data_IF_833142233389
#
_entry.id   IF_833142233389
#
_cell.length_a   1.000
_cell.length_b   1.000
_cell.length_c   1.000
_cell.angle_alpha   90.00
_cell.angle_beta   90.00
_cell.angle_gamma   90.00
#
_symmetry.space_group_name_H-M   'P 1'
#
loop_
_entity.id
_entity.type
_entity.pdbx_description
1 polymer ?
#
# COMPACT_ATOMS: atom_id res chain seq x y z
N UNK A 1 -3.80 -20.91 1.99
CA UNK A 1 -2.46 -20.52 1.66
C UNK A 1 -2.85 -19.19 0.59
N UNK A 2 -2.03 -18.38 0.45
CA UNK A 2 -2.24 -16.96 0.39
C UNK A 2 -2.15 -16.74 -1.21
N UNK A 3 -3.55 -16.74 -2.18
CA UNK A 3 -3.83 -17.45 -3.66
C UNK A 3 -3.01 -15.90 -4.21
N UNK A 4 -3.21 -14.55 -3.83
CA UNK A 4 -2.81 -13.63 -4.03
C UNK A 4 -0.96 -13.14 -4.17
N UNK A 5 -1.01 -14.18 -3.59
CA UNK A 5 0.82 -13.60 -3.70
C UNK A 5 1.39 -14.69 -4.50
N UNK A 6 2.98 -14.76 -5.08
CA UNK A 6 3.47 -15.12 -5.88
C UNK A 6 4.67 -15.64 -5.00
N UNK A 7 5.58 -14.97 -4.43
CA UNK A 7 6.61 -14.89 -3.56
C UNK A 7 6.66 -14.08 -2.31
N UNK A 8 7.06 -14.75 -1.73
CA UNK A 8 7.52 -14.55 -0.38
C UNK A 8 8.95 -14.27 -0.03
N UNK A 9 9.59 -13.17 0.67
CA UNK A 9 11.15 -12.55 0.52
C UNK A 9 10.99 -12.35 1.97
N UNK A 10 11.89 -12.95 2.57
CA UNK A 10 12.82 -12.34 3.40
C UNK A 10 13.38 -11.04 3.77
N UNK A 11 13.23 -9.93 4.00
CA UNK A 11 14.13 -8.81 3.88
C UNK A 11 15.44 -8.61 4.45
N UNK A 12 15.62 -9.68 5.64
CA UNK A 12 16.96 -9.61 6.65
C UNK A 12 17.87 -10.14 5.87
N UNK A 13 17.82 -10.44 4.50
CA UNK A 13 18.92 -10.78 3.61
C UNK A 13 19.52 -9.86 2.60
N UNK A 14 18.44 -8.46 2.55
CA UNK A 14 18.54 -7.61 1.43
C UNK A 14 19.26 -6.31 2.02
N UNK A 15 20.10 -5.65 1.48
CA UNK A 15 20.50 -4.53 1.78
C UNK A 15 19.95 -3.19 0.70
N UNK A 16 19.20 -2.32 2.23
CA UNK A 16 18.31 -1.31 1.24
C UNK A 16 19.56 -0.13 0.27
N UNK A 17 18.51 0.26 -0.83
CA UNK A 17 19.66 0.72 -1.68
C UNK A 17 20.95 0.22 -2.59
N UNK A 18 20.52 -1.09 -2.22
CA UNK A 18 21.45 -1.97 -2.76
C UNK A 18 20.22 -3.35 -3.39
N UNK A 19 19.73 -3.97 -3.16
CA UNK A 19 19.19 -4.86 -3.48
C UNK A 19 17.36 -4.24 -3.70
N UNK A 20 17.38 -3.37 -3.02
CA UNK A 20 16.14 -2.55 -2.99
C UNK A 20 15.97 -1.48 -2.69
N UNK A 21 15.04 -0.82 -2.97
CA UNK A 21 14.63 0.74 -3.02
C UNK A 21 12.86 0.96 -2.38
N UNK A 22 12.92 1.51 -1.19
CA UNK A 22 11.44 1.82 -1.14
C UNK A 22 11.00 3.27 -1.46
N UNK A 23 9.76 2.80 -2.09
CA UNK A 23 8.77 3.64 -3.61
C UNK A 23 7.57 4.14 -2.61
N UNK A 24 7.04 3.76 -1.19
CA UNK A 24 5.69 4.48 -0.75
C UNK A 24 6.56 5.21 0.20
N UNK A 25 6.53 6.55 0.26
CA UNK A 25 6.45 7.70 0.70
C UNK A 25 5.61 7.92 1.32
N UNK A 26 5.23 8.25 2.57
CA UNK A 26 4.52 8.85 3.60
C UNK A 26 4.72 10.23 3.74
N UNK A 27 3.74 11.15 3.66
CA UNK A 27 3.46 12.69 3.92
C UNK A 27 2.94 12.97 5.09
N UNK A 28 3.23 13.78 6.02
CA UNK A 28 2.68 13.84 6.96
C UNK A 28 2.20 15.48 7.01
N UNK A 29 1.16 16.25 7.50
CA UNK A 29 0.74 17.69 7.30
C UNK A 29 0.88 18.31 8.53
N UNK A 30 0.73 19.22 8.93
CA UNK A 30 1.08 20.02 10.07
C UNK A 30 -0.02 19.27 11.70
N UNK A 31 -1.41 18.87 10.96
CA UNK A 31 -2.69 18.13 11.54
C UNK A 31 -2.55 16.67 11.78
N UNK A 32 -1.36 16.09 11.14
CA UNK A 32 -1.13 14.95 11.34
C UNK A 32 -1.62 13.85 10.51
N UNK A 33 -2.14 14.25 9.36
CA UNK A 33 -2.77 13.52 8.64
C UNK A 33 -1.77 13.17 7.30
N UNK A 34 -1.89 11.93 6.97
CA UNK A 34 -1.45 11.54 6.42
C UNK A 34 -1.91 11.54 4.75
N UNK A 35 -0.38 11.02 3.90
CA UNK A 35 -1.03 11.53 2.61
C UNK A 35 -0.02 10.47 1.54
N UNK A 36 -0.20 10.00 0.79
CA UNK A 36 0.48 9.75 -0.35
C UNK A 36 1.17 10.43 -0.79
N UNK A 37 2.46 9.98 -1.58
CA UNK A 37 3.17 11.31 -2.33
C UNK A 37 2.11 11.97 -3.57
N UNK A 38 2.11 10.56 -4.45
CA UNK A 38 0.66 10.98 -5.18
C UNK A 38 -0.19 11.58 -5.20
N UNK A 39 -0.81 11.76 -3.73
CA UNK A 39 -2.08 12.43 -3.41
C UNK A 39 -1.43 14.20 -3.32
N UNK A 40 -0.43 13.99 -2.43
CA UNK A 40 -0.28 15.42 -1.83
C UNK A 40 0.44 16.35 -3.15
N UNK A 41 1.16 15.53 -3.98
CA UNK A 41 2.05 16.56 -5.11
C UNK A 41 1.10 16.46 -6.15
N UNK A 42 -0.39 15.49 -6.20
CA UNK A 42 -0.71 15.65 -7.41
C UNK A 42 -0.13 15.01 -8.93
N UNK A 43 0.77 13.80 -8.52
CA UNK A 43 1.65 13.41 -9.29
C UNK A 43 1.11 11.58 -9.65
N UNK A 44 2.08 11.44 -10.12
CA UNK A 44 2.70 9.85 -10.86
C UNK A 44 3.59 9.72 -9.94
N UNK A 45 3.62 9.22 -8.86
CA UNK A 45 5.13 8.90 -8.26
C UNK A 45 5.77 7.61 -9.15
N UNK A 46 5.35 6.58 -9.40
CA UNK A 46 6.03 5.80 -10.37
C UNK A 46 6.77 6.15 -11.67
N UNK A 47 5.54 6.89 -12.47
CA UNK A 47 6.48 7.75 -13.02
C UNK A 47 7.50 8.38 -12.89
N UNK A 48 7.60 9.28 -12.35
CA UNK A 48 8.45 10.55 -11.46
C UNK A 48 9.79 9.32 -11.52
N UNK A 49 9.72 8.33 -10.47
CA UNK A 49 10.88 7.10 -9.81
C UNK A 49 11.13 6.76 -11.17
N UNK A 50 10.54 6.39 -12.42
CA UNK A 50 10.91 5.58 -13.59
C UNK A 50 11.75 6.62 -14.10
N UNK A 51 11.65 7.64 -14.10
CA UNK A 51 12.33 8.51 -14.86
C UNK A 51 13.59 9.49 -14.20
N UNK A 52 13.15 9.91 -12.98
CA UNK A 52 14.57 9.96 -12.07
C UNK A 52 15.37 8.76 -11.88
N UNK A 53 15.25 7.39 -12.18
CA UNK A 53 15.97 6.46 -12.08
C UNK A 53 17.00 6.05 -12.35
N UNK A 54 16.93 6.99 -13.62
CA UNK A 54 18.35 7.14 -14.42
C UNK A 54 19.26 8.15 -13.30
N UNK A 55 18.83 8.68 -12.48
CA UNK A 55 20.19 9.52 -12.08
C UNK A 55 20.09 9.71 -10.27
N UNK A 56 19.74 8.97 -9.63
CA UNK A 56 20.15 9.04 -8.52
C UNK A 56 19.01 7.84 -7.37
N UNK A 57 19.27 7.43 -6.24
CA UNK A 57 18.40 6.74 -4.82
C UNK A 57 16.96 8.02 -5.13
N UNK A 58 16.13 6.41 -5.22
CA UNK A 58 14.96 7.39 -5.44
C UNK A 58 13.79 8.03 -4.05
N UNK A 59 14.74 8.05 -2.89
CA UNK A 59 14.91 8.39 -1.48
C UNK A 59 15.27 10.37 -1.70
N UNK A 60 16.65 9.87 -2.53
CA UNK A 60 17.36 11.20 -2.76
C UNK A 60 16.40 12.11 -3.66
N UNK A 61 16.04 11.17 -4.73
CA UNK A 61 15.48 12.15 -5.72
C UNK A 61 13.87 12.90 -5.20
N UNK A 62 13.22 12.14 -4.35
CA UNK A 62 11.86 12.71 -3.75
C UNK A 62 12.08 13.70 -2.51
N UNK A 63 13.63 13.50 -2.08
CA UNK A 63 13.77 14.83 -0.94
C UNK A 63 14.84 15.95 -1.87
N UNK A 64 14.79 15.74 -3.05
CA UNK A 64 15.32 17.27 -4.02
C UNK A 64 13.99 17.74 -4.29
N UNK A 65 12.96 16.63 -4.97
CA UNK A 65 11.70 17.26 -5.09
C UNK A 65 11.20 18.02 -4.22
N UNK A 66 11.44 17.46 -2.90
CA UNK A 66 10.28 18.24 -1.30
C UNK A 66 11.58 19.63 -1.25
N UNK A 67 12.29 19.67 -1.46
CA UNK A 67 13.29 20.97 -1.22
C UNK A 67 12.84 21.81 -2.20
N UNK A 68 12.66 21.44 -3.86
CA UNK A 68 12.54 22.36 -4.51
C UNK A 68 11.07 22.96 -4.70
N UNK A 69 10.43 22.21 -3.69
CA UNK A 69 8.75 22.39 -3.85
C UNK A 69 8.11 23.84 -2.69
N UNK A 70 7.53 24.26 -3.29
CA UNK A 70 6.79 25.74 -2.09
C UNK A 70 5.94 25.27 -0.92
N UNK A 71 5.98 24.02 -0.85
CA UNK A 71 5.85 22.98 0.61
C UNK A 71 7.05 22.33 1.67
N UNK A 72 8.17 22.92 0.80
CA UNK A 72 9.33 22.51 1.41
C UNK A 72 10.14 23.34 2.88
N UNK A 73 9.11 24.74 3.00
CA UNK A 73 9.24 25.50 4.10
C UNK A 73 8.12 24.91 5.35
N UNK A 74 7.14 23.90 5.44
CA UNK A 74 5.94 23.68 6.25
C UNK A 74 6.39 22.74 7.18
N UNK A 75 5.77 22.71 8.13
CA UNK A 75 6.45 21.75 9.50
C UNK A 75 5.84 20.10 8.87
N UNK A 76 6.19 19.83 8.12
CA UNK A 76 5.83 18.33 7.50
C UNK A 76 6.65 17.39 7.84
N UNK A 77 6.45 16.31 7.88
CA UNK A 77 7.09 15.25 7.69
C UNK A 77 7.59 14.41 6.76
N UNK A 78 8.40 14.09 6.09
CA UNK A 78 8.42 13.13 5.13
C UNK A 78 8.99 11.94 5.61
N UNK A 79 8.76 11.22 5.65
CA UNK A 79 9.62 9.70 6.16
C UNK A 79 9.37 9.05 4.52
N UNK A 80 10.71 7.43 4.55
CA UNK A 80 9.83 6.48 3.89
C UNK A 80 9.17 5.86 4.40
N UNK A 81 8.80 5.09 4.20
CA UNK A 81 7.32 4.19 5.18
C UNK A 81 8.33 3.10 5.62
N UNK A 82 8.45 3.49 7.37
CA UNK A 82 9.84 2.75 8.28
C UNK A 82 10.82 1.47 7.68
N UNK A 83 11.84 1.33 7.46
CA UNK A 83 12.06 0.09 7.16
C UNK A 83 12.34 -0.65 8.68
N UNK A 84 11.41 -1.91 8.78
CA UNK A 84 11.44 -2.70 9.59
C UNK A 84 12.74 -3.75 9.49
N UNK A 85 13.61 -4.03 10.97
CA UNK A 85 14.23 -5.35 10.76
C UNK A 85 13.02 -6.40 10.83
N UNK A 86 13.74 -7.16 10.01
CA UNK A 86 12.65 -8.57 10.05
C UNK A 86 11.43 -8.41 8.96
N UNK A 87 11.05 -7.52 8.09
CA UNK A 87 10.31 -7.38 7.21
C UNK A 87 10.01 -8.70 6.45
N UNK A 88 8.62 -8.64 5.93
CA UNK A 88 8.27 -9.90 4.96
C UNK A 88 8.11 -9.19 3.21
N UNK A 89 8.71 -9.24 2.60
CA UNK A 89 8.22 -8.74 1.62
C UNK A 89 7.23 -9.51 0.25
N UNK A 90 6.12 -9.38 -0.02
CA UNK A 90 5.47 -10.26 -0.80
C UNK A 90 5.57 -9.63 -2.19
N UNK A 91 5.32 -10.22 -3.14
CA UNK A 91 5.24 -10.39 -4.45
C UNK A 91 4.09 -10.71 -5.05
N UNK A 92 2.85 -9.52 -5.26
CA UNK A 92 1.43 -10.34 -5.92
C UNK A 92 1.99 -10.37 -7.18
N UNK A 93 1.05 -11.56 -7.49
CA UNK A 93 0.14 -11.87 -8.64
C UNK A 93 -0.32 -10.74 -9.88
N UNK A 94 -0.62 -9.69 -9.02
CA UNK A 94 -0.98 -8.58 -9.58
C UNK A 94 -0.45 -7.35 -9.41
N UNK A 95 -0.43 -6.33 -10.54
CA UNK A 95 0.06 -5.60 -10.22
C UNK A 95 -0.27 -4.21 -9.46
N UNK A 96 0.73 -4.04 -8.39
CA UNK A 96 0.36 -3.15 -6.89
C UNK A 96 0.37 -1.54 -7.85
N UNK A 97 -1.36 -1.30 -6.59
CA UNK A 97 -2.07 0.21 -6.56
C UNK A 97 -0.81 0.66 -5.49
N UNK A 98 -0.34 1.80 -6.04
CA UNK A 98 0.77 2.21 -4.97
C UNK A 98 -0.66 3.19 -3.76
N UNK A 99 -1.24 3.65 -4.17
CA UNK A 99 -2.35 4.76 -3.52
C UNK A 99 -2.50 3.80 -2.55
N UNK A 100 -3.66 2.81 -3.51
CA UNK A 100 -4.04 2.32 -1.90
C UNK A 100 -3.03 1.45 -1.35
N UNK A 101 -1.89 1.03 -1.75
CA UNK A 101 -1.17 0.31 -0.14
C UNK A 101 -0.88 1.26 0.45
N UNK A 102 -0.54 2.71 0.18
CA UNK A 102 -0.16 3.86 1.28
C UNK A 102 -1.46 3.37 2.35
N UNK A 103 -2.91 3.64 1.31
CA UNK A 103 -4.08 3.75 2.07
C UNK A 103 -4.26 2.91 2.93
N UNK A 104 -3.98 1.41 2.87
CA UNK A 104 -4.39 0.52 3.86
C UNK A 104 -2.41 0.42 4.44
N UNK A 105 -1.62 1.64 4.62
CA UNK A 105 -0.52 1.66 5.52
C UNK A 105 0.33 0.18 5.23
N UNK A 106 0.50 -0.14 3.68
CA UNK A 106 1.22 -1.16 2.91
C UNK A 106 2.66 -0.42 2.41
N UNK A 107 3.73 -0.79 3.14
CA UNK A 107 5.12 -0.38 2.57
C UNK A 107 5.31 -1.44 0.97
N UNK A 108 5.68 -0.07 0.50
CA UNK A 108 6.28 -0.68 -1.40
C UNK A 108 7.73 -0.73 -1.56
N UNK A 109 8.32 -1.93 -2.15
CA UNK A 109 9.71 -1.58 -2.35
C UNK A 109 9.39 -2.06 -4.01
N UNK A 110 10.91 -1.59 -4.72
CA UNK A 110 11.41 -1.70 -5.94
C UNK A 110 12.75 -2.75 -5.53
N UNK A 111 12.38 -4.47 -5.99
CA UNK A 111 13.43 -4.71 -5.95
C UNK A 111 15.03 -4.65 -7.12
N UNK A 112 15.92 -3.77 -6.81
CA UNK A 112 17.00 -3.48 -7.51
C UNK A 112 17.82 -4.26 -8.40
N UNK A 113 17.80 -6.05 -7.96
CA UNK A 113 18.72 -7.11 -8.38
C UNK A 113 18.28 -8.31 -7.94
N UNK A 114 19.02 -9.17 -8.72
CA UNK A 114 18.57 -10.57 -8.97
C UNK A 114 16.75 -11.28 -9.81
N UNK A 115 16.36 -12.10 -9.61
CA UNK A 115 15.50 -12.99 -10.24
C UNK A 115 14.15 -11.64 -10.63
N UNK A 116 13.87 -10.96 -9.77
CA UNK A 116 13.07 -10.05 -9.32
C UNK A 116 12.95 -8.65 -9.43
N UNK A 117 14.22 -8.34 -10.42
CA UNK A 117 14.92 -7.14 -10.73
C UNK A 117 13.66 -6.16 -11.34
N UNK A 118 12.96 -5.13 -10.52
CA UNK A 118 12.37 -4.13 -11.52
C UNK A 118 11.29 -4.57 -11.23
N UNK A 119 10.82 -5.21 -10.15
CA UNK A 119 9.47 -5.63 -9.86
C UNK A 119 8.87 -5.06 -8.15
N UNK A 120 7.74 -4.88 -8.24
CA UNK A 120 7.14 -4.34 -6.93
C UNK A 120 6.87 -4.99 -5.66
N UNK A 121 7.58 -4.91 -4.68
CA UNK A 121 6.77 -5.73 -3.59
C UNK A 121 6.34 -5.25 -2.33
N UNK A 122 5.32 -5.46 -1.55
CA UNK A 122 4.27 -5.06 -0.87
C UNK A 122 5.36 -5.72 0.67
N UNK A 123 5.32 -4.73 1.84
CA UNK A 123 5.53 -4.84 3.33
C UNK A 123 4.65 -4.38 4.28
N UNK A 124 4.52 -5.34 5.53
CA UNK A 124 3.53 -4.22 6.48
C UNK A 124 4.51 -3.22 7.38
N UNK A 125 4.01 -2.59 7.60
CA UNK A 125 4.78 -1.56 8.08
C UNK A 125 4.87 -1.07 9.76
N UNK A 126 4.36 -1.55 10.09
CA UNK A 126 3.45 -1.25 11.59
C UNK A 126 4.13 -2.60 12.46
N UNK A 127 5.33 -2.89 12.24
CA UNK A 127 5.86 -3.58 13.86
C UNK A 127 6.63 -2.63 14.09
N UNK A 128 5.80 -2.18 15.32
CA UNK A 128 6.22 -1.01 16.72
C UNK A 128 6.77 -1.91 17.82
N UNK A 129 8.18 -2.26 18.19
CA UNK A 129 8.86 -3.00 18.89
C UNK A 129 8.99 -4.42 19.49
N UNK A 130 10.05 -5.30 18.74
CA UNK A 130 10.00 -6.83 18.80
C UNK A 130 9.92 -7.81 20.50
N UNK A 131 9.43 -6.67 21.45
CA UNK A 131 9.05 -7.45 23.01
C UNK A 131 7.72 -7.91 23.27
N UNK A 132 6.79 -7.09 22.58
CA UNK A 132 5.57 -7.22 23.15
C UNK A 132 4.36 -8.09 22.04
N UNK A 133 4.60 -8.40 20.73
CA UNK A 133 2.83 -8.61 19.52
C UNK A 133 3.30 -9.52 18.36
N UNK A 134 4.42 -10.93 18.83
CA UNK A 134 4.48 -11.23 17.73
C UNK A 134 3.85 -12.05 17.07
N UNK A 135 2.56 -12.49 17.36
CA UNK A 135 1.20 -13.28 17.05
C UNK A 135 0.06 -12.17 16.82
N UNK A 136 -0.34 -11.18 17.03
CA UNK A 136 -0.73 -10.54 16.40
C UNK A 136 -0.43 -9.86 15.38
N UNK A 137 0.65 -9.55 15.16
CA UNK A 137 1.74 -8.81 14.22
C UNK A 137 1.15 -9.81 12.38
N UNK A 138 1.68 -11.11 13.00
CA UNK A 138 1.34 -12.19 11.27
C UNK A 138 -0.37 -11.73 11.14
N UNK A 139 -1.32 -12.05 11.86
CA UNK A 139 -2.46 -12.04 11.82
C UNK A 139 -3.16 -10.59 11.09
N UNK A 140 -2.98 -9.52 11.34
CA UNK A 140 -3.30 -8.25 11.47
C UNK A 140 -2.36 -7.67 9.34
N UNK A 141 -1.12 -8.24 9.41
CA UNK A 141 -0.13 -8.28 8.10
C UNK A 141 -0.92 -9.18 7.12
N UNK A 142 -1.85 -10.32 7.42
CA UNK A 142 -2.55 -11.13 6.49
C UNK A 142 -3.80 -10.58 6.53
N UNK A 143 -4.77 -10.12 7.15
CA UNK A 143 -6.23 -9.47 7.30
C UNK A 143 -5.88 -7.95 6.20
N UNK A 144 -4.78 -7.27 6.48
CA UNK A 144 -4.30 -5.99 5.50
C UNK A 144 -4.24 -6.38 4.37
N UNK A 145 -3.52 -7.20 4.23
CA UNK A 145 -3.47 -7.75 2.71
C UNK A 145 -4.84 -8.41 2.07
N UNK A 146 -5.11 -8.82 2.66
CA UNK A 146 -6.50 -9.68 1.91
C UNK A 146 -7.40 -7.81 1.99
N UNK A 147 -7.53 -7.04 2.74
CA UNK A 147 -8.47 -6.24 2.47
C UNK A 147 -7.84 -4.83 1.11
N UNK A 148 -6.60 -5.09 1.15
CA UNK A 148 -6.40 -4.42 0.04
C UNK A 148 -6.51 -5.13 -1.10
N UNK A 149 -6.28 -6.56 -1.09
CA UNK A 149 -6.66 -7.34 -2.26
C UNK A 149 -8.11 -7.41 -2.45
N UNK A 150 -9.12 -7.37 -1.45
CA UNK A 150 -10.45 -7.56 -1.99
C UNK A 150 -10.80 -5.84 -2.23
N UNK A 151 -10.13 -5.08 -2.03
CA UNK A 151 -10.28 -3.32 -2.54
C UNK A 151 -10.17 -3.24 -3.39
N UNK A 152 -8.43 -3.67 -4.12
CA UNK A 152 -8.10 -3.09 -4.99
C UNK A 152 -8.60 -4.12 -6.57
N UNK A 153 -9.05 -5.69 -6.21
CA UNK A 153 -9.43 -6.62 -6.93
C UNK A 153 -10.59 -7.31 -6.51
N UNK A 154 -11.50 -6.71 -6.58
CA UNK A 154 -12.84 -7.27 -5.65
C UNK A 154 -13.33 -8.48 -6.21
N UNK A 155 -13.40 -8.91 -7.07
CA UNK A 155 -13.83 -10.13 -8.06
C UNK A 155 -12.67 -10.95 -8.29
N UNK A 156 -11.72 -10.85 -7.88
CA UNK A 156 -10.77 -11.88 -7.90
C UNK A 156 -10.56 -12.42 -6.65
N UNK A 157 -10.48 -11.34 -5.24
CA UNK A 157 -10.27 -12.15 -4.37
C UNK A 157 -11.09 -11.09 -2.90
N UNK A 158 -12.10 -11.72 -3.15
CA UNK A 158 -13.41 -11.85 -2.44
C UNK A 158 -13.37 -12.65 -1.49
N UNK A 159 -13.03 -12.43 -0.05
CA UNK A 159 -13.32 -12.97 1.28
C UNK A 159 -14.64 -12.89 2.05
N UNK A 160 -15.24 -14.03 2.18
CA UNK A 160 -16.59 -14.04 3.29
C UNK A 160 -16.36 -13.22 4.18
N UNK A 161 -15.07 -13.94 5.05
CA UNK A 161 -14.55 -13.65 6.48
C UNK A 161 -14.23 -12.23 6.28
N UNK A 162 -13.29 -11.70 5.62
CA UNK A 162 -13.16 -10.34 5.31
C UNK A 162 -14.10 -9.30 5.42
N UNK A 163 -15.21 -9.85 4.70
CA UNK A 163 -16.38 -9.18 4.22
C UNK A 163 -17.32 -9.44 5.97
N UNK A 164 -17.34 -10.28 6.30
CA UNK A 164 -18.24 -10.75 7.40
C UNK A 164 -16.88 -9.17 8.84
N UNK A 165 -15.83 -9.47 8.85
CA UNK A 165 -14.95 -8.55 9.94
C UNK A 165 -15.46 -7.24 9.64
N UNK A 166 -15.80 -6.75 8.10
CA UNK A 166 -15.85 -5.27 7.88
C UNK A 166 -17.41 -5.09 8.62
N UNK A 167 -18.14 -5.38 8.36
CA UNK A 167 -19.33 -5.38 8.50
C UNK A 167 -19.36 -5.39 10.42
N UNK A 168 -18.82 -6.46 10.46
CA UNK A 168 -19.42 -6.79 12.52
C UNK A 168 -18.52 -6.43 12.84
N UNK A 169 -17.70 -5.70 12.66
CA UNK A 169 -15.74 -5.49 13.26
C UNK A 169 -15.42 -4.48 13.03
N UNK A 170 -16.27 -3.09 11.69
CA UNK A 170 -15.30 -2.22 11.62
C UNK A 170 -14.28 -1.60 12.09
N UNK A 171 -14.67 -1.53 13.94
CA UNK A 171 -13.31 -0.56 14.70
C UNK A 171 -12.05 -1.37 14.70
N UNK A 172 -11.78 -2.55 14.53
CA UNK A 172 -10.86 -3.74 14.19
C UNK A 172 -10.29 -3.72 12.67
N UNK A 173 -11.32 -3.41 11.74
CA UNK A 173 -10.42 -3.18 10.72
C UNK A 173 -9.76 -1.91 10.73
N UNK A 174 -10.92 -0.82 11.18
CA UNK A 174 -9.99 0.61 11.10
C UNK A 174 -8.92 1.21 11.11
N UNK A 175 -8.37 0.51 12.46
CA UNK A 175 -6.92 0.91 12.87
C UNK A 175 -6.23 0.05 11.52
N UNK A 176 -6.23 -0.80 11.02
CA UNK A 176 -5.54 -0.84 9.57
C UNK A 176 -5.58 -0.50 8.84
N UNK A 177 -6.33 0.88 8.62
CA UNK A 177 -6.54 1.88 7.40
C UNK A 177 -5.57 3.09 7.61
N UNK A 178 -4.85 3.52 7.49
CA UNK A 178 -4.38 4.85 7.75
C UNK A 178 -5.31 6.25 7.47
N UNK A 179 -5.59 6.34 6.28
CA UNK A 179 -6.25 7.19 5.43
C UNK A 179 -7.81 7.04 4.50
N UNK A 180 -8.39 8.00 4.61
CA UNK A 180 -9.61 7.89 3.87
C UNK A 180 -10.69 6.42 4.57
N UNK A 181 -10.73 6.33 5.57
CA UNK A 181 -11.24 5.34 6.40
C UNK A 181 -13.13 5.25 5.63
N UNK A 182 -13.36 6.36 5.58
CA UNK A 182 -14.97 6.62 5.55
C UNK A 182 -15.32 6.16 3.84
N UNK A 183 -13.81 6.88 2.99
CA UNK A 183 -14.25 6.39 1.50
C UNK A 183 -14.29 4.54 1.20
N UNK A 184 -12.65 3.77 2.20
CA UNK A 184 -12.44 2.21 2.12
C UNK A 184 -13.81 1.77 2.82
N UNK A 185 -14.86 1.96 3.55
CA UNK A 185 -15.63 1.59 4.48
C UNK A 185 -16.84 1.68 3.23
N UNK A 186 -17.03 3.16 2.61
CA UNK A 186 -18.01 3.03 1.44
C UNK A 186 -17.83 2.06 0.45
N UNK A 187 -16.90 2.15 -0.23
CA UNK A 187 -15.94 0.90 -0.86
C UNK A 187 -16.65 -0.47 -0.61
N UNK A 188 -15.88 -1.01 0.77
CA UNK A 188 -16.27 -2.09 0.88
C UNK A 188 -17.61 -2.46 1.13
N UNK A 189 -18.59 -1.60 1.33
CA UNK A 189 -19.89 -1.81 1.52
C UNK A 189 -20.61 -1.35 -0.27
N UNK A 190 -20.00 -1.36 -1.42
CA UNK A 190 -20.38 -1.54 -2.50
C UNK A 190 -19.93 -2.55 -2.83
N UNK A 191 -19.16 -3.22 -2.30
CA UNK A 191 -18.68 -4.62 -2.77
C UNK A 191 -19.37 -5.35 -2.34
N UNK A 192 -19.41 -5.33 -1.05
CA UNK A 192 -20.21 -5.93 -0.40
C UNK A 192 -21.91 -6.31 -1.44
N UNK A 193 -22.35 -5.29 -1.87
CA UNK A 193 -23.52 -5.44 -2.13
C UNK A 193 -23.63 -6.05 -3.65
N UNK A 194 -22.59 -5.50 -4.56
CA UNK A 194 -22.16 -6.67 -5.66
C UNK A 194 -22.45 -8.41 -5.35
N UNK A 195 -21.39 -8.61 -4.32
CA UNK A 195 -21.25 -10.46 -4.55
C UNK A 195 -22.48 -10.75 -3.88
N UNK A 196 -23.45 -9.56 -2.86
CA UNK A 196 -24.70 -10.53 -2.38
C UNK A 196 -25.80 -10.57 -3.39
N UNK A 197 -25.83 -9.32 -4.22
CA UNK A 197 -26.86 -9.21 -5.28
C UNK A 197 -26.76 -10.47 -6.71
N UNK A 198 -25.51 -10.92 -6.58
CA UNK A 198 -24.73 -11.67 -8.15
C UNK A 198 -24.90 -10.69 -9.09
N UNK A 199 -23.96 -9.65 -8.73
CA UNK A 199 -23.33 -8.78 -10.02
C UNK A 199 -23.74 -7.83 -10.47
N UNK A 200 -25.15 -7.57 -10.13
CA UNK A 200 -25.98 -6.59 -11.17
C UNK A 200 -25.88 -5.16 -10.35
N UNK A 201 -25.11 -4.41 -9.38
CA UNK A 201 -24.43 -3.39 -9.23
C UNK A 201 -23.54 -2.51 -10.35
N UNK A 202 -24.07 -1.46 -10.96
CA UNK A 202 -23.75 -0.66 -11.97
C UNK A 202 -22.54 0.28 -11.45
N UNK A 203 -22.47 0.38 -10.03
CA UNK A 203 -21.37 1.33 -9.41
C UNK A 203 -19.72 0.99 -9.72
N UNK A 204 -20.28 -0.57 -9.48
CA UNK A 204 -18.42 -1.68 -9.92
C UNK A 204 -18.06 -1.58 -11.15
N UNK A 205 -19.41 -1.46 -12.13
CA UNK A 205 -18.90 -1.84 -13.20
C UNK A 205 -18.47 -0.67 -13.74
N UNK A 206 -19.07 0.83 -13.27
CA UNK A 206 -18.40 1.97 -13.77
C UNK A 206 -16.93 2.40 -13.54
N UNK A 207 -16.91 2.26 -12.26
CA UNK A 207 -15.24 2.43 -12.04
C UNK A 207 -14.32 1.46 -12.44
N UNK A 208 -14.72 0.21 -13.08
CA UNK A 208 -13.70 -0.66 -14.05
C UNK A 208 -13.44 0.21 -15.40
N UNK A 209 -14.60 1.00 -15.75
CA UNK A 209 -14.53 1.09 -17.16
C UNK A 209 -13.56 2.49 -17.09
N UNK A 210 -13.58 3.40 -15.76
CA UNK A 210 -12.27 4.55 -15.71
C UNK A 210 -11.45 3.77 -14.86
N UNK A 211 -10.80 2.59 -14.58
CA UNK A 211 -9.36 2.28 -14.76
C UNK A 211 -9.03 1.61 -15.80
N UNK A 212 -9.66 1.21 -17.00
CA UNK A 212 -8.83 0.83 -18.18
C UNK A 212 -8.25 1.97 -19.30
N UNK A 213 -8.71 3.02 -18.72
CA UNK A 213 -8.72 4.09 -19.74
C UNK A 213 -7.74 5.25 -19.31
N UNK A 214 -7.12 5.12 -18.34
CA UNK A 214 -5.65 5.78 -17.68
C UNK A 214 -4.84 4.80 -17.84
#
# INVERSE_FOLDING_TARGET
>A
MIDFIEKIVDAEQLIHGFDYAIVSIIVLDDDFETYSVDEWYNMDSLAYFETERLKKNHYQAFLELWKGSRYGNVGMGITPTQYIRNATFYLPKVRIDLSAAITFSLGVVEILRGEYAGQFMLYYSMKMNEEDLVEADALDEILMLKLYFQYTNPFDYYDKGVDFLIKNKWGYTEHLIMNKREEVKARFKEISEYHVSGGTSHLLEKSQREAIVN
#
